data_IF_108362592128
#
_entry.id   IF_108362592128
#
_cell.length_a   1.000
_cell.length_b   1.000
_cell.length_c   1.000
_cell.angle_alpha   90.00
_cell.angle_beta   90.00
_cell.angle_gamma   90.00
#
_symmetry.space_group_name_H-M   'P 1'
#
loop_
_entity.id
_entity.type
_entity.pdbx_description
1 polymer ?
#
# COMPACT_ATOMS: atom_id res chain seq x y z
N UNK A 1 13.05 -25.28 7.14
CA UNK A 1 12.09 -24.66 6.91
C UNK A 1 11.72 -25.18 5.71
N UNK A 2 10.86 -25.90 4.77
CA UNK A 2 10.38 -26.38 3.32
C UNK A 2 11.06 -25.38 2.45
N UNK A 3 10.05 -24.49 2.54
CA UNK A 3 10.04 -23.20 1.87
C UNK A 3 11.18 -22.35 2.14
N UNK A 4 11.66 -21.96 3.09
CA UNK A 4 13.35 -21.12 3.19
C UNK A 4 13.73 -22.18 2.16
N UNK A 5 14.32 -23.43 2.62
CA UNK A 5 15.42 -24.32 1.85
C UNK A 5 15.25 -24.48 0.57
N UNK A 6 13.85 -24.20 -0.01
CA UNK A 6 13.80 -24.05 -1.54
C UNK A 6 14.03 -23.02 -2.34
N UNK A 7 14.46 -21.77 -1.35
CA UNK A 7 14.82 -20.26 -2.01
C UNK A 7 13.86 -19.01 -1.67
N UNK A 8 12.90 -19.71 -0.78
CA UNK A 8 11.55 -18.99 -0.37
C UNK A 8 12.19 -17.82 0.49
N UNK A 9 12.34 -16.33 0.26
CA UNK A 9 12.76 -15.68 1.37
C UNK A 9 12.04 -14.26 1.41
N UNK A 10 10.56 -14.35 1.00
CA UNK A 10 9.89 -13.25 1.43
C UNK A 10 8.47 -14.20 1.53
N UNK A 11 7.93 -13.89 2.30
CA UNK A 11 6.33 -13.74 2.65
C UNK A 11 5.46 -12.56 2.49
N UNK A 12 4.50 -12.23 1.90
CA UNK A 12 3.62 -11.43 2.47
C UNK A 12 1.69 -11.43 2.65
N UNK A 13 1.74 -11.12 3.75
CA UNK A 13 0.53 -11.26 4.60
C UNK A 13 -0.91 -10.02 4.62
N UNK A 14 -1.71 -10.77 4.26
CA UNK A 14 -2.98 -9.88 3.82
C UNK A 14 -3.83 -10.03 4.88
N UNK A 15 -3.47 -8.59 5.95
CA UNK A 15 -4.48 -7.70 6.73
C UNK A 15 -5.57 -7.53 6.48
N UNK A 16 -5.99 -6.82 5.34
CA UNK A 16 -7.38 -6.30 5.01
C UNK A 16 -8.52 -7.29 4.74
N UNK A 17 -8.08 -8.43 3.95
CA UNK A 17 -8.66 -9.87 4.18
C UNK A 17 -9.08 -10.73 5.13
N UNK A 18 -8.61 -10.62 6.21
CA UNK A 18 -9.11 -10.82 7.67
C UNK A 18 -9.54 -9.83 8.48
N UNK A 19 -10.42 -8.57 8.07
CA UNK A 19 -10.54 -7.27 8.53
C UNK A 19 -9.37 -7.32 9.80
N UNK A 20 -8.08 -7.17 9.42
CA UNK A 20 -7.32 -7.02 10.93
C UNK A 20 -6.85 -7.93 11.53
N UNK A 21 -7.27 -9.23 11.53
CA UNK A 21 -6.97 -10.25 12.86
C UNK A 21 -5.78 -10.22 13.08
N UNK A 22 -6.14 -10.42 14.56
CA UNK A 22 -4.44 -10.99 15.81
C UNK A 22 -4.20 -12.07 15.59
N UNK A 23 -4.80 -12.87 15.29
CA UNK A 23 -4.01 -14.00 14.45
C UNK A 23 -3.14 -14.11 12.91
N UNK A 24 -3.59 -13.03 12.53
CA UNK A 24 -2.58 -12.45 11.00
C UNK A 24 -1.33 -12.08 11.92
N UNK A 25 -1.38 -11.29 12.33
CA UNK A 25 -0.13 -10.34 12.81
C UNK A 25 0.33 -11.47 14.20
N UNK A 26 0.04 -12.50 14.84
CA UNK A 26 0.81 -13.20 15.58
C UNK A 26 1.56 -14.14 15.04
N UNK A 27 0.78 -14.65 13.61
CA UNK A 27 1.16 -15.82 12.34
C UNK A 27 2.63 -14.84 12.02
N UNK A 28 2.80 -13.07 11.56
CA UNK A 28 3.63 -12.45 11.24
C UNK A 28 5.23 -12.69 12.08
N UNK A 29 4.84 -12.41 13.17
CA UNK A 29 5.56 -12.65 14.51
C UNK A 29 6.45 -14.19 14.77
N UNK A 30 5.67 -15.11 14.32
CA UNK A 30 6.33 -16.55 14.16
C UNK A 30 7.03 -16.21 12.83
N UNK A 31 7.03 -15.73 11.54
CA UNK A 31 7.76 -16.01 10.38
C UNK A 31 8.87 -15.48 10.52
N UNK A 32 8.67 -13.94 10.92
CA UNK A 32 9.72 -12.78 11.25
C UNK A 32 11.39 -13.46 11.26
N UNK A 33 11.21 -14.26 12.45
CA UNK A 33 12.87 -15.21 12.51
C UNK A 33 13.19 -16.28 11.33
N UNK A 34 12.43 -16.53 10.53
CA UNK A 34 12.50 -17.47 9.88
C UNK A 34 12.79 -17.30 8.40
N UNK A 35 12.06 -15.99 7.59
CA UNK A 35 12.25 -15.36 6.30
C UNK A 35 13.20 -14.04 6.93
N UNK A 36 14.00 -13.75 5.22
CA UNK A 36 14.65 -12.65 5.35
C UNK A 36 13.73 -11.36 5.60
N UNK A 37 12.93 -11.81 4.71
CA UNK A 37 11.48 -10.16 4.59
C UNK A 37 10.12 -11.03 4.80
N UNK A 38 9.45 -9.88 5.67
CA UNK A 38 7.92 -10.46 6.23
C UNK A 38 7.17 -9.01 6.12
N UNK A 39 6.69 -9.34 4.78
CA UNK A 39 6.02 -8.09 4.59
C UNK A 39 4.09 -8.23 4.35
N UNK A 40 3.50 -7.40 4.52
CA UNK A 40 1.87 -6.84 4.85
C UNK A 40 1.97 -6.66 3.30
N UNK A 41 0.76 -7.25 3.11
CA UNK A 41 0.01 -6.52 1.66
C UNK A 41 -1.70 -6.22 1.79
N UNK A 42 -1.99 -5.17 1.48
CA UNK A 42 -3.19 -4.63 1.82
C UNK A 42 -3.58 -3.78 0.28
N UNK A 43 -4.79 -3.64 -0.04
CA UNK A 43 -5.79 -2.72 -0.43
C UNK A 43 -5.85 -1.66 -0.10
N UNK A 44 -5.66 -0.33 -0.62
CA UNK A 44 -6.05 1.01 -0.58
C UNK A 44 -7.54 1.12 -0.10
N UNK A 45 -8.05 0.58 0.61
CA UNK A 45 -9.64 0.26 0.97
C UNK A 45 -9.88 1.61 1.90
N UNK A 46 -11.19 2.77 1.30
CA UNK A 46 -10.64 3.48 2.01
C UNK A 46 -11.72 3.62 3.52
N UNK A 47 -12.89 2.36 3.64
CA UNK A 47 -13.40 1.82 4.50
C UNK A 47 -12.61 1.32 5.27
N UNK A 48 -11.18 0.85 5.21
CA UNK A 48 -9.86 0.64 6.42
C UNK A 48 -9.13 1.52 6.74
N UNK A 49 -9.58 2.76 6.50
CA UNK A 49 -8.76 3.87 6.61
C UNK A 49 -7.72 3.95 8.36
N UNK A 50 -8.80 4.05 8.73
CA UNK A 50 -8.83 4.32 10.41
C UNK A 50 -7.91 2.96 10.82
N UNK A 51 -8.46 1.64 10.62
CA UNK A 51 -7.26 0.41 10.65
C UNK A 51 -6.09 0.37 10.43
N UNK A 52 -5.93 0.82 9.18
CA UNK A 52 -4.43 1.03 8.74
C UNK A 52 -4.07 1.76 9.02
N UNK A 53 -3.90 2.65 9.73
CA UNK A 53 -3.18 3.73 10.40
C UNK A 53 -3.11 2.81 11.89
N UNK A 54 -4.11 2.61 12.66
CA UNK A 54 -3.75 1.63 13.44
C UNK A 54 -2.28 0.20 13.44
N UNK A 55 -2.64 0.18 12.36
CA UNK A 55 -1.69 -1.20 11.33
C UNK A 55 -0.59 -0.66 12.03
N UNK A 56 -0.03 0.37 11.28
CA UNK A 56 1.70 0.85 11.25
C UNK A 56 2.11 0.75 12.15
N UNK A 57 2.00 0.96 13.76
CA UNK A 57 2.80 0.74 14.65
C UNK A 57 2.80 -0.57 15.06
N UNK A 58 1.80 -1.33 14.83
CA UNK A 58 2.11 -3.05 14.90
C UNK A 58 2.71 -3.46 14.27
N UNK A 59 2.73 -3.04 13.01
CA UNK A 59 3.93 -4.09 11.80
C UNK A 59 5.43 -3.42 12.32
N UNK A 60 5.62 -2.10 12.56
CA UNK A 60 6.84 -1.88 12.92
C UNK A 60 7.24 -2.92 14.17
N UNK A 61 6.85 -2.99 14.82
CA UNK A 61 6.98 -3.86 16.36
C UNK A 61 7.07 -5.12 16.15
N UNK A 62 6.22 -5.79 15.02
CA UNK A 62 6.78 -7.11 14.54
C UNK A 62 7.63 -7.52 13.70
N UNK A 63 8.56 -5.75 13.18
CA UNK A 63 9.54 -6.14 12.50
C UNK A 63 9.06 -6.56 10.79
N UNK A 64 8.48 -6.04 10.54
CA UNK A 64 7.95 -6.00 8.74
C UNK A 64 9.11 -4.95 8.20
N UNK A 65 9.02 -5.90 6.64
CA UNK A 65 10.34 -4.88 6.14
C UNK A 65 9.59 -4.62 5.24
N UNK A 66 8.47 -4.79 4.49
CA UNK A 66 7.34 -4.13 3.67
C UNK A 66 5.83 -4.11 3.27
N UNK A 67 5.54 -2.71 4.05
CA UNK A 67 3.86 -2.29 3.48
C UNK A 67 3.72 -1.99 2.09
N UNK A 68 3.27 -3.16 1.37
CA UNK A 68 2.48 -3.26 0.10
C UNK A 68 0.91 -2.19 0.37
N UNK A 69 0.78 -1.08 -0.71
CA UNK A 69 -0.65 -0.85 -0.75
C UNK A 69 -1.16 -1.07 -2.18
N UNK A 70 -2.21 -1.88 -2.50
CA UNK A 70 -2.84 -2.21 -3.61
C UNK A 70 -4.00 -1.92 -4.25
N UNK A 71 -3.49 -1.04 -5.06
CA UNK A 71 -4.97 -0.61 -6.05
C UNK A 71 -5.85 -1.24 -5.69
N UNK A 72 -7.37 -1.23 -5.78
CA UNK A 72 -8.47 -1.94 -5.62
C UNK A 72 -8.97 -1.65 -7.47
N UNK A 73 -9.00 -2.68 -8.03
CA UNK A 73 -9.15 -3.43 -9.35
C UNK A 73 -10.96 -3.39 -9.43
N UNK A 74 -11.67 -2.79 -10.00
CA UNK A 74 -13.30 -3.05 -10.31
C UNK A 74 -13.26 -3.97 -10.99
N UNK A 75 -14.20 -4.64 -11.31
CA UNK A 75 -14.22 -5.98 -11.85
C UNK A 75 -16.11 -6.38 -11.54
N UNK A 76 -16.25 -7.06 -12.42
CA UNK A 76 -17.96 -7.17 -12.95
C UNK A 76 -18.18 -8.22 -11.71
N UNK A 77 -17.23 -8.76 -11.07
CA UNK A 77 -17.40 -9.80 -9.53
C UNK A 77 -17.64 -8.85 -8.32
N UNK A 78 -17.34 -7.39 -8.48
CA UNK A 78 -17.04 -6.39 -7.34
C UNK A 78 -17.44 -5.56 -7.64
N UNK A 79 -17.87 -4.85 -8.74
CA UNK A 79 -18.82 -3.28 -8.68
C UNK A 79 -19.65 -3.44 -7.92
N UNK A 80 -20.64 -4.25 -7.69
CA UNK A 80 -22.36 -3.85 -7.16
C UNK A 80 -21.72 -3.82 -6.01
N UNK A 81 -20.92 -4.59 -5.28
CA UNK A 81 -20.49 -4.54 -3.53
C UNK A 81 -19.74 -3.56 -3.66
N UNK A 82 -19.07 -3.04 -4.58
CA UNK A 82 -18.35 -1.49 -4.09
C UNK A 82 -18.83 -0.40 -4.07
N UNK A 83 -19.74 -0.12 -5.08
CA UNK A 83 -21.18 0.59 -5.49
C UNK A 83 -22.08 0.92 -4.27
N UNK A 84 -22.52 0.00 -3.41
CA UNK A 84 -22.97 0.11 -1.73
C UNK A 84 -22.20 0.52 -0.74
N UNK A 85 -21.42 0.37 -0.82
CA UNK A 85 -20.48 0.73 0.13
C UNK A 85 -19.90 2.14 0.08
N UNK A 86 -19.20 2.47 -1.13
CA UNK A 86 -18.94 3.66 -1.32
C UNK A 86 -19.57 3.97 -2.80
N UNK A 87 -20.84 5.09 -3.02
CA UNK A 87 -22.00 4.90 -3.84
C UNK A 87 -21.45 6.47 -4.50
N UNK A 88 -20.38 7.10 -4.04
CA UNK A 88 -19.85 8.48 -4.78
C UNK A 88 -18.31 7.95 -5.25
N UNK A 89 -17.70 6.86 -5.18
CA UNK A 89 -16.51 6.72 -5.09
C UNK A 89 -16.12 7.22 -6.43
N UNK A 90 -15.08 7.81 -6.58
CA UNK A 90 -14.00 8.21 -8.21
C UNK A 90 -13.13 6.66 -8.54
N UNK A 91 -13.76 6.44 -9.90
CA UNK A 91 -13.19 5.42 -10.69
C UNK A 91 -12.45 5.88 -11.37
N UNK A 92 -11.38 5.69 -11.99
CA UNK A 92 -10.18 5.87 -13.25
C UNK A 92 -9.92 4.95 -14.00
N UNK A 93 -9.50 4.83 -15.48
CA UNK A 93 -9.64 3.70 -16.53
C UNK A 93 -7.92 4.04 -16.27
N UNK A 94 -7.37 2.80 -16.23
CA UNK A 94 -5.47 2.05 -16.27
C UNK A 94 -5.04 1.15 -16.28
N UNK A 95 -5.26 0.49 -17.73
CA UNK A 95 -5.48 -0.80 -18.42
C UNK A 95 -6.56 -1.31 -17.74
N UNK A 96 -6.98 -1.22 -16.64
CA UNK A 96 -8.34 -1.73 -15.99
C UNK A 96 -8.89 -0.54 -15.63
N UNK A 97 -10.16 -0.65 -14.89
CA UNK A 97 -11.01 0.37 -14.18
C UNK A 97 -10.39 0.07 -12.76
N UNK A 98 -10.18 1.39 -12.24
CA UNK A 98 -9.36 1.32 -10.62
C UNK A 98 -10.22 2.25 -9.68
N UNK A 99 -10.24 1.90 -8.64
CA UNK A 99 -10.75 2.93 -7.26
C UNK A 99 -10.22 3.52 -6.95
N UNK A 100 -10.02 4.95 -7.32
CA UNK A 100 -9.25 6.32 -6.71
C UNK A 100 -9.58 6.30 -5.21
N UNK A 101 -8.15 6.24 -4.76
CA UNK A 101 -8.16 6.04 -2.84
C UNK A 101 -8.37 6.82 -2.03
N UNK A 102 -8.32 8.27 -2.85
CA UNK A 102 -8.49 9.65 -1.98
C UNK A 102 -7.25 9.52 -1.49
N UNK A 103 -6.30 9.38 -1.85
CA UNK A 103 -4.79 9.81 -1.29
C UNK A 103 -4.49 9.07 -0.25
N UNK A 104 -5.46 7.90 0.37
CA UNK A 104 -5.11 7.33 0.75
C UNK A 104 -3.66 6.97 1.70
N UNK A 105 -3.13 6.37 0.11
CA UNK A 105 -1.64 5.58 0.01
C UNK A 105 -0.70 6.57 0.53
N UNK A 106 -0.97 7.80 -0.03
CA UNK A 106 0.01 9.22 0.06
C UNK A 106 -0.18 9.91 1.72
N UNK A 107 -1.43 9.55 2.27
CA UNK A 107 -1.54 9.75 3.67
C UNK A 107 -0.53 8.35 4.71
N UNK A 108 -0.53 7.31 4.20
CA UNK A 108 0.08 6.41 5.22
C UNK A 108 1.93 6.33 4.60
N UNK A 109 1.95 6.79 3.46
CA UNK A 109 3.46 7.26 3.29
C UNK A 109 4.41 8.10 4.34
N UNK A 110 2.84 9.05 4.35
CA UNK A 110 3.23 10.64 5.01
C UNK A 110 3.91 10.28 6.35
N UNK A 111 2.31 9.49 7.32
CA UNK A 111 2.92 8.97 8.67
C UNK A 111 3.93 8.17 8.80
N UNK A 112 4.38 7.13 8.18
CA UNK A 112 5.10 6.55 7.72
C UNK A 112 6.24 7.05 7.76
N UNK A 113 6.70 8.23 7.21
CA UNK A 113 7.85 9.58 7.44
C UNK A 113 7.91 9.81 8.65
N UNK A 114 6.73 10.26 8.82
CA UNK A 114 6.63 11.26 9.95
C UNK A 114 6.67 10.60 11.69
N UNK A 115 6.17 9.56 11.84
CA UNK A 115 7.04 8.56 12.53
C UNK A 115 8.36 7.70 12.84
N UNK A 116 8.83 7.86 11.45
CA UNK A 116 9.97 7.51 11.37
C UNK A 116 10.27 6.05 11.35
N UNK A 117 9.32 5.38 11.11
CA UNK A 117 9.09 3.84 10.65
C UNK A 117 10.13 3.28 9.69
N UNK A 118 10.53 1.84 9.69
CA UNK A 118 11.78 1.41 9.22
C UNK A 118 11.42 0.16 7.93
N UNK A 119 9.93 -0.18 7.87
CA UNK A 119 9.84 -0.47 7.11
C UNK A 119 9.48 0.47 5.69
N UNK A 120 9.72 -0.03 4.18
CA UNK A 120 9.29 0.80 3.14
C UNK A 120 7.66 0.54 3.12
N UNK A 121 7.10 1.41 2.40
CA UNK A 121 5.77 1.83 1.77
C UNK A 121 6.06 1.34 0.55
N UNK A 122 5.27 0.30 -0.30
CA UNK A 122 5.06 0.40 -1.68
C UNK A 122 3.43 0.89 -2.41
N UNK A 123 3.88 1.84 -3.22
CA UNK A 123 2.36 1.92 -3.87
C UNK A 123 2.54 1.36 -5.24
N UNK A 124 1.53 0.20 -5.09
CA UNK A 124 1.24 -0.34 -6.40
C UNK A 124 0.27 -0.03 -7.05
N UNK A 125 0.14 1.21 -6.77
CA UNK A 125 -1.54 2.17 -8.18
C UNK A 125 -0.92 1.24 -9.29
N UNK A 126 -1.46 1.52 -10.59
CA UNK A 126 -1.20 1.03 -11.54
C UNK A 126 -1.06 2.55 -12.36
N UNK A 127 -1.27 3.66 -12.08
CA UNK A 127 -0.78 4.91 -12.86
C UNK A 127 0.50 4.90 -12.86
N UNK A 128 1.07 5.07 -11.24
CA UNK A 128 2.00 4.78 -10.65
C UNK A 128 3.34 4.36 -11.36
N UNK A 129 3.03 2.83 -11.42
CA UNK A 129 3.60 1.14 -12.26
C UNK A 129 3.58 1.63 -13.39
N UNK A 130 2.85 2.25 -14.16
CA UNK A 130 2.84 2.95 -15.50
C UNK A 130 3.67 3.85 -16.22
N UNK A 131 4.04 4.79 -15.60
CA UNK A 131 4.93 5.74 -15.65
C UNK A 131 6.17 5.27 -15.57
N UNK A 132 6.22 4.31 -14.21
CA UNK A 132 7.74 3.43 -14.44
C UNK A 132 8.56 2.72 -15.10
N UNK A 133 7.76 2.45 -16.09
CA UNK A 133 7.47 1.53 -17.42
C UNK A 133 7.97 1.79 -18.72
N UNK A 134 7.51 3.31 -18.90
CA UNK A 134 7.68 4.35 -20.25
C UNK A 134 8.68 5.45 -19.70
N UNK A 135 9.98 5.13 -20.00
CA UNK A 135 10.80 6.33 -19.74
C UNK A 135 10.33 7.50 -20.46
N UNK A 136 9.57 8.30 -19.47
CA UNK A 136 9.53 9.52 -19.92
C UNK A 136 8.43 10.24 -20.26
N UNK A 137 7.12 9.76 -20.10
CA UNK A 137 6.07 10.97 -20.21
C UNK A 137 5.67 10.71 -18.64
N UNK A 138 5.93 12.10 -18.00
CA UNK A 138 5.63 12.65 -17.16
C UNK A 138 4.39 12.83 -17.53
N UNK A 139 3.47 12.44 -17.48
CA UNK A 139 1.72 13.13 -17.11
C UNK A 139 2.05 14.28 -15.81
N UNK A 140 2.42 15.11 -16.17
CA UNK A 140 1.54 16.27 -15.59
C UNK A 140 0.49 16.28 -14.94
N UNK A 141 -0.07 15.92 -13.89
CA UNK A 141 -1.43 15.86 -14.01
C UNK A 141 -1.72 17.81 -13.10
N UNK A 142 -1.74 18.40 -14.22
CA UNK A 142 -1.95 20.07 -13.89
C UNK A 142 -2.36 21.07 -13.34
N UNK A 143 -3.01 19.72 -12.24
CA UNK A 143 -4.51 20.16 -11.66
C UNK A 143 -4.20 19.60 -10.07
N UNK A 144 -3.04 19.27 -9.97
CA UNK A 144 -3.09 18.66 -8.29
C UNK A 144 -1.98 18.79 -7.43
N UNK A 145 -2.46 20.37 -7.08
CA UNK A 145 -1.43 20.78 -5.73
C UNK A 145 -0.01 19.90 -5.16
N UNK A 146 0.99 20.11 -5.10
CA UNK A 146 1.99 19.40 -4.57
C UNK A 146 2.58 18.30 -5.27
N UNK A 147 2.21 17.51 -5.82
CA UNK A 147 1.96 15.82 -6.22
C UNK A 147 3.59 15.87 -7.09
N UNK A 148 3.57 17.51 -8.52
CA UNK A 148 4.83 17.46 -8.93
C UNK A 148 5.46 18.53 -9.30
N UNK A 149 5.37 19.68 -8.27
CA UNK A 149 6.30 20.68 -7.76
C UNK A 149 7.66 20.47 -7.67
N UNK A 150 8.36 21.15 -7.81
CA UNK A 150 10.34 21.33 -7.92
C UNK A 150 10.23 21.68 -6.85
N UNK A 151 10.85 20.76 -6.38
CA UNK A 151 11.13 21.17 -4.43
C UNK A 151 12.37 21.24 -5.00
N UNK A 152 12.39 22.36 -4.28
CA UNK A 152 13.60 23.59 -3.64
C UNK A 152 14.82 22.69 -2.50
N UNK A 153 15.42 21.92 -2.52
CA UNK A 153 16.08 21.47 -1.65
C UNK A 153 17.10 22.67 -0.91
N UNK A 154 16.42 23.16 0.27
CA UNK A 154 17.52 24.34 1.19
C UNK A 154 18.13 23.26 1.91
N UNK A 155 19.51 23.24 1.43
CA UNK A 155 20.32 23.11 2.63
C UNK A 155 20.69 24.04 3.30
N UNK A 156 19.90 24.49 5.09
CA UNK A 156 20.74 24.97 5.49
C UNK A 156 22.03 24.83 6.39
N UNK A 157 23.22 25.85 5.95
CA UNK A 157 24.69 25.83 6.55
C UNK A 157 24.14 25.89 8.24
#
# INVERSE_FOLDING_TARGET
>A
MRLKDLGFDEIRFHTGASNFSKKVYENMKLAVPHLKAVAVETPAWPPHREKLFEMLPIIQDIGVKHLNIGEVEITQENYDRISKILPNAEIYQCYGINLYDDGLTYDLVEEVLKRGYTYSVLDCNCLTKSIQRTPGKQVCHENVDGLCAEYEIVISE
#
